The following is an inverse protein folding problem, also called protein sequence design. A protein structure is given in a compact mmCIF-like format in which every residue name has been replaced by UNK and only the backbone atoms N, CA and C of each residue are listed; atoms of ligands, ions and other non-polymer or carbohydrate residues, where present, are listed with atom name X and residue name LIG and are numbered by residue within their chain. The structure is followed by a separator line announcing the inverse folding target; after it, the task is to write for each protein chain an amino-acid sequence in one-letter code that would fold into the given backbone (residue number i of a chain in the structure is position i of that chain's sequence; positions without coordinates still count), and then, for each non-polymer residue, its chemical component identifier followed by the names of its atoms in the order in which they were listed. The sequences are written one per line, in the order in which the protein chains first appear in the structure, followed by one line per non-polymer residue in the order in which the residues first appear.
data_IF_497537650036
#
_entry.id   IF_497537650036
#
_cell.length_a   1.000
_cell.length_b   1.000
_cell.length_c   1.000
_cell.angle_alpha   90.00
_cell.angle_beta   90.00
_cell.angle_gamma   90.00
#
_symmetry.space_group_name_H-M   'P 1'
#
loop_
_entity.id
_entity.type
_entity.pdbx_description
1 polymer ?
#
# COMPACT_ATOMS: atom_id res chain seq x y z
N UNK A 1 29.94 1.18 -26.25
CA UNK A 1 29.31 0.31 -26.84
C UNK A 1 29.08 -0.87 -26.07
N UNK A 2 28.15 -1.46 -25.43
CA UNK A 2 27.80 -2.63 -24.50
C UNK A 2 27.03 -3.69 -25.58
N UNK A 3 28.08 -4.60 -25.92
CA UNK A 3 27.46 -6.02 -26.42
C UNK A 3 27.57 -6.75 -25.49
N UNK A 4 25.97 -6.39 -24.78
CA UNK A 4 25.35 -7.36 -24.06
C UNK A 4 24.53 -7.93 -25.17
N UNK A 5 24.82 -9.58 -25.66
CA UNK A 5 23.66 -10.30 -25.94
C UNK A 5 22.12 -9.82 -25.50
N UNK A 6 21.37 -9.52 -26.21
CA UNK A 6 19.66 -8.83 -26.51
C UNK A 6 19.54 -10.31 -25.59
N UNK A 7 19.07 -10.18 -24.11
CA UNK A 7 18.28 -11.55 -23.40
C UNK A 7 16.82 -11.69 -24.35
N UNK A 8 16.24 -13.03 -24.62
CA UNK A 8 15.19 -13.29 -25.52
C UNK A 8 14.03 -13.17 -24.37
N UNK A 9 12.72 -13.07 -24.88
CA UNK A 9 11.41 -12.80 -23.80
C UNK A 9 11.28 -14.28 -23.02
N UNK A 10 11.50 -15.00 -23.89
CA UNK A 10 11.67 -16.48 -22.41
C UNK A 10 12.86 -16.71 -21.74
N UNK A 11 14.24 -16.22 -22.14
CA UNK A 11 15.11 -16.27 -20.91
C UNK A 11 14.88 -15.59 -20.13
N UNK A 12 14.20 -14.09 -20.12
CA UNK A 12 13.77 -13.15 -19.08
C UNK A 12 12.29 -13.90 -18.42
N UNK A 13 11.35 -14.03 -19.30
CA UNK A 13 10.30 -14.74 -18.12
C UNK A 13 10.94 -16.19 -17.11
N UNK A 14 11.69 -16.83 -17.99
CA UNK A 14 12.48 -17.36 -17.16
C UNK A 14 13.23 -17.37 -15.49
N UNK A 15 13.55 -16.13 -15.89
CA UNK A 15 13.96 -15.30 -14.29
C UNK A 15 13.14 -15.04 -13.28
N UNK A 16 11.24 -15.04 -13.94
CA UNK A 16 10.43 -15.17 -12.67
C UNK A 16 10.42 -15.64 -11.72
N UNK A 17 10.07 -15.14 -10.76
CA UNK A 17 10.06 -15.75 -9.04
C UNK A 17 8.38 -16.24 -9.14
N UNK A 18 7.19 -15.72 -10.15
CA UNK A 18 6.17 -15.58 -9.84
C UNK A 18 5.78 -17.54 -10.03
N UNK A 19 4.59 -17.96 -9.24
CA UNK A 19 4.45 -19.18 -8.87
C UNK A 19 4.04 -19.89 -10.60
N UNK A 20 4.51 -21.08 -10.93
CA UNK A 20 4.36 -21.47 -12.71
C UNK A 20 2.87 -21.88 -12.43
N UNK A 21 2.15 -22.06 -11.71
CA UNK A 21 0.56 -22.36 -11.36
C UNK A 21 -0.48 -21.29 -10.56
N UNK A 22 -0.67 -20.07 -10.99
CA UNK A 22 -1.50 -19.13 -10.11
C UNK A 22 -2.79 -19.34 -10.34
N UNK A 23 -3.48 -19.60 -9.31
CA UNK A 23 -5.17 -20.03 -9.33
C UNK A 23 -5.71 -18.66 -9.61
N UNK A 24 -6.85 -18.43 -10.47
CA UNK A 24 -7.61 -17.43 -10.52
C UNK A 24 -9.27 -17.40 -10.15
N UNK A 25 -9.22 -16.87 -9.50
CA UNK A 25 -11.15 -16.74 -9.21
C UNK A 25 -11.64 -15.61 -10.27
N UNK A 26 -12.33 -16.04 -11.18
CA UNK A 26 -12.91 -15.09 -11.99
C UNK A 26 -14.65 -15.29 -11.13
N UNK A 27 -15.01 -13.64 -11.66
CA UNK A 27 -16.50 -13.60 -10.44
C UNK A 27 -17.30 -12.79 -11.43
N UNK A 28 -18.81 -13.40 -11.96
CA UNK A 28 -19.83 -12.22 -12.43
C UNK A 28 -18.97 -11.88 -13.98
N UNK A 29 -18.32 -12.50 -14.35
CA UNK A 29 -18.03 -12.85 -16.10
C UNK A 29 -19.35 -13.09 -17.13
N UNK A 30 -19.75 -12.71 -18.01
CA UNK A 30 -20.88 -13.08 -18.97
C UNK A 30 -20.15 -14.24 -19.37
N UNK A 31 -19.35 -14.58 -19.86
CA UNK A 31 -18.97 -15.65 -20.37
C UNK A 31 -17.55 -16.09 -20.05
N UNK A 32 -17.43 -17.84 -20.50
CA UNK A 32 -15.98 -18.21 -19.93
C UNK A 32 -14.76 -17.71 -20.63
N UNK A 33 -14.85 -17.54 -21.84
CA UNK A 33 -13.80 -17.41 -22.61
C UNK A 33 -13.18 -16.16 -22.59
N UNK A 34 -14.36 -14.39 -22.17
CA UNK A 34 -13.63 -13.55 -21.75
C UNK A 34 -12.88 -13.74 -20.73
N UNK A 35 -13.66 -14.09 -19.15
CA UNK A 35 -12.77 -14.65 -18.47
C UNK A 35 -11.18 -15.07 -18.25
N UNK A 36 -11.24 -16.41 -19.25
CA UNK A 36 -10.08 -16.78 -19.20
C UNK A 36 -9.03 -15.95 -20.19
N UNK A 37 -9.52 -15.77 -21.15
CA UNK A 37 -8.57 -14.50 -22.09
C UNK A 37 -7.74 -13.40 -20.85
N UNK A 38 -9.03 -12.59 -20.26
CA UNK A 38 -8.33 -11.86 -19.15
C UNK A 38 -7.18 -13.03 -18.18
N UNK A 39 -7.75 -13.73 -17.52
CA UNK A 39 -6.72 -14.42 -16.93
C UNK A 39 -5.13 -14.94 -17.16
N UNK A 40 -5.10 -15.05 -18.83
CA UNK A 40 -4.19 -15.67 -18.91
C UNK A 40 -3.72 -14.42 -19.86
N UNK A 41 -4.02 -13.09 -19.69
CA UNK A 41 -3.35 -12.10 -20.34
C UNK A 41 -3.07 -11.41 -19.06
N UNK A 42 -3.78 -11.53 -17.54
CA UNK A 42 -3.09 -10.78 -16.48
C UNK A 42 -2.01 -12.07 -15.64
N UNK A 43 -2.55 -13.59 -16.62
CA UNK A 43 -1.03 -14.20 -15.69
C UNK A 43 0.40 -13.55 -16.06
N UNK A 44 0.25 -13.24 -18.00
CA UNK A 44 2.00 -13.04 -17.98
C UNK A 44 2.23 -12.29 -18.03
N UNK A 45 1.23 -10.75 -17.35
CA UNK A 45 1.88 -9.57 -16.80
C UNK A 45 2.68 -9.97 -15.18
N UNK A 46 2.00 -10.54 -14.75
CA UNK A 46 2.58 -10.95 -12.93
C UNK A 46 3.65 -12.02 -13.31
N UNK A 47 4.01 -12.68 -14.71
CA UNK A 47 4.98 -13.65 -15.12
C UNK A 47 6.50 -12.75 -15.29
N UNK A 48 5.89 -11.24 -16.06
CA UNK A 48 6.74 -10.50 -16.32
C UNK A 48 7.24 -9.42 -15.52
N UNK A 49 6.16 -9.16 -14.41
CA UNK A 49 6.50 -8.28 -13.25
C UNK A 49 7.61 -9.23 -12.12
N UNK A 50 6.90 -10.61 -12.16
CA UNK A 50 7.88 -11.30 -11.49
C UNK A 50 9.41 -11.58 -11.66
N UNK A 51 9.73 -11.19 -12.81
CA UNK A 51 11.21 -11.15 -13.11
C UNK A 51 12.19 -10.12 -12.49
N UNK A 52 11.13 -8.87 -12.36
CA UNK A 52 11.69 -7.81 -11.61
C UNK A 52 11.63 -7.53 -9.62
N UNK A 53 10.47 -8.11 -9.59
CA UNK A 53 9.71 -8.19 -8.29
C UNK A 53 9.86 -9.82 -7.60
N UNK A 54 9.86 -10.16 -6.50
CA UNK A 54 9.77 -11.68 -5.32
C UNK A 54 8.53 -12.00 -5.50
N UNK A 55 7.80 -12.66 -6.45
CA UNK A 55 6.83 -13.06 -6.03
C UNK A 55 6.45 -14.07 -5.72
N UNK A 56 7.41 -15.08 -5.12
CA UNK A 56 7.10 -16.55 -4.66
C UNK A 56 6.45 -16.82 -3.88
N UNK A 57 5.66 -15.72 -3.10
CA UNK A 57 4.95 -16.24 -2.03
C UNK A 57 2.89 -15.52 -2.63
N UNK A 58 2.99 -15.48 -3.51
CA UNK A 58 1.90 -15.10 -4.19
C UNK A 58 0.97 -15.91 -4.29
N UNK A 59 -0.36 -16.14 -3.43
CA UNK A 59 -1.66 -17.12 -3.21
C UNK A 59 -2.32 -17.20 -4.29
N UNK A 60 -2.61 -16.23 -5.68
CA UNK A 60 -3.22 -16.60 -6.32
C UNK A 60 -4.42 -15.22 -6.70
N UNK A 61 -5.22 -15.08 -7.42
CA UNK A 61 -5.83 -13.83 -8.00
C UNK A 61 -7.27 -13.91 -8.07
N UNK A 62 -8.04 -13.17 -7.64
CA UNK A 62 -9.22 -13.03 -8.03
C UNK A 62 -10.07 -11.83 -8.33
N UNK A 63 -11.11 -12.13 -9.81
CA UNK A 63 -11.13 -10.55 -10.11
C UNK A 63 -12.63 -10.84 -10.11
N UNK A 64 -13.71 -9.73 -10.04
CA UNK A 64 -14.68 -10.00 -9.81
C UNK A 64 -15.00 -8.35 -10.84
N UNK A 65 -16.47 -8.51 -10.89
CA UNK A 65 -17.46 -7.51 -11.18
C UNK A 65 -18.05 -6.99 -9.79
N UNK A 66 -18.53 -7.68 -8.75
CA UNK A 66 -18.74 -7.25 -7.36
C UNK A 66 -17.56 -7.17 -7.16
N UNK A 67 -16.60 -6.18 -6.66
CA UNK A 67 -15.31 -6.33 -6.06
C UNK A 67 -15.55 -6.81 -4.22
N UNK A 68 -16.82 -5.12 -4.19
CA UNK A 68 -17.08 -5.57 -2.92
C UNK A 68 -17.43 -6.80 -2.42
N UNK A 69 -17.73 -7.59 -2.95
CA UNK A 69 -18.77 -8.69 -2.19
C UNK A 69 -17.22 -9.88 -2.04
N UNK A 70 -17.05 -10.02 -3.53
CA UNK A 70 -15.44 -11.01 -3.76
C UNK A 70 -14.56 -10.45 -2.78
N UNK A 71 -14.00 -9.05 -2.34
CA UNK A 71 -12.88 -8.96 -0.84
C UNK A 71 -13.72 -9.56 0.54
N UNK A 72 -15.13 -9.57 0.60
CA UNK A 72 -15.65 -10.32 1.56
C UNK A 72 -15.24 -12.00 1.50
N UNK A 73 -15.35 -12.30 0.34
CA UNK A 73 -15.61 -13.76 0.33
C UNK A 73 -13.76 -14.55 0.29
N UNK A 74 -12.69 -13.68 0.22
CA UNK A 74 -11.51 -13.87 0.10
C UNK A 74 -11.38 -14.68 1.77
N UNK A 75 -10.73 -16.27 1.26
CA UNK A 75 -10.16 -16.77 2.45
C UNK A 75 -9.23 -16.75 3.04
N UNK A 76 -9.09 -16.17 3.95
CA UNK A 76 -8.26 -15.55 4.89
C UNK A 76 -6.66 -16.81 5.25
N UNK A 77 -7.57 -17.88 5.84
CA UNK A 77 -6.81 -19.04 6.05
C UNK A 77 -6.80 -18.89 7.48
N UNK A 78 -7.93 -17.99 8.20
CA UNK A 78 -7.48 -17.94 9.72
C UNK A 78 -8.95 -17.22 10.15
N UNK A 79 -9.06 -17.30 11.15
CA UNK A 79 -10.79 -16.66 12.14
C UNK A 79 -10.27 -15.23 12.13
N UNK A 80 -10.78 -14.45 11.42
CA UNK A 80 -10.64 -12.92 11.69
C UNK A 80 -12.52 -12.19 11.74
N UNK A 81 -12.30 -11.52 12.17
CA UNK A 81 -13.59 -10.22 12.47
C UNK A 81 -13.40 -9.08 11.64
N UNK A 82 -11.93 -9.05 10.94
CA UNK A 82 -11.81 -7.90 10.17
C UNK A 82 -12.42 -8.29 8.52
N UNK A 83 -13.05 -7.80 8.38
CA UNK A 83 -13.69 -8.03 7.14
C UNK A 83 -13.17 -6.84 5.70
N UNK A 84 -12.67 -7.18 4.61
CA UNK A 84 -12.09 -6.44 4.04
C UNK A 84 -12.87 -5.69 3.45
N UNK A 85 -12.58 -4.55 3.21
CA UNK A 85 -13.40 -3.09 2.60
C UNK A 85 -12.11 -2.51 1.33
N UNK A 86 -12.99 -2.33 0.15
CA UNK A 86 -12.54 -1.23 -0.35
C UNK A 86 -12.28 0.27 0.13
N UNK A 87 -11.22 1.33 -0.02
CA UNK A 87 -11.15 2.06 0.05
C UNK A 87 -12.57 3.25 -0.80
N UNK A 88 -13.33 4.51 -0.36
CA UNK A 88 -14.05 4.83 -0.58
C UNK A 88 -14.53 6.51 -0.16
N UNK A 89 -13.37 6.71 0.18
CA UNK A 89 -13.50 8.52 0.40
C UNK A 89 -12.86 9.21 -0.70
N UNK A 90 -11.62 8.93 -0.61
CA UNK A 90 -10.16 9.70 -1.18
C UNK A 90 -9.62 9.31 -2.75
N UNK A 91 -9.78 8.11 -2.45
CA UNK A 91 -9.26 6.94 -4.16
C UNK A 91 -11.02 5.91 -3.70
N UNK A 92 -11.14 4.81 -4.96
CA UNK A 92 -12.09 4.25 -5.06
C UNK A 92 -10.89 3.03 -4.91
N UNK A 93 -10.97 1.83 -4.34
CA UNK A 93 -10.65 1.01 -4.07
C UNK A 93 -10.67 -0.02 -4.83
N UNK A 94 -9.91 0.01 -6.51
CA UNK A 94 -10.17 -0.66 -6.96
C UNK A 94 -8.69 -2.10 -7.09
N UNK A 95 -8.13 -2.10 -6.34
CA UNK A 95 -7.49 -3.54 -6.17
C UNK A 95 -6.92 -3.35 -4.47
N UNK A 96 -6.28 -4.42 -4.08
CA UNK A 96 -5.91 -5.04 -2.62
C UNK A 96 -5.01 -5.81 -2.89
N UNK A 97 -3.95 -6.53 -2.04
CA UNK A 97 -3.31 -7.13 -1.88
C UNK A 97 -3.32 -7.97 -0.39
N UNK A 98 -4.32 -8.44 -0.16
CA UNK A 98 -4.50 -9.25 1.41
C UNK A 98 -3.79 -10.32 1.81
N UNK A 99 -3.25 -10.41 2.93
CA UNK A 99 -2.32 -11.48 3.41
C UNK A 99 -3.07 -12.19 3.94
N UNK A 100 -2.18 -13.64 3.76
CA UNK A 100 -3.55 -15.06 3.32
C UNK A 100 -2.88 -16.08 3.89
N UNK A 101 -3.33 -16.99 5.12
CA UNK A 101 -2.19 -18.05 5.01
C UNK A 101 -2.45 -19.21 4.61
N UNK A 102 -1.48 -19.94 4.10
CA UNK A 102 -1.67 -21.48 3.43
C UNK A 102 -0.72 -22.06 4.19
N UNK A 103 -1.68 -23.45 4.54
CA UNK A 103 -0.57 -24.34 5.46
C UNK A 103 0.12 -24.08 6.55
N UNK A 104 0.26 -23.01 7.16
CA UNK A 104 0.96 -22.26 8.23
C UNK A 104 2.08 -21.20 7.18
N UNK A 105 1.91 -20.83 6.37
CA UNK A 105 2.90 -19.61 5.58
C UNK A 105 2.11 -18.67 5.12
N UNK A 106 2.49 -17.46 5.43
CA UNK A 106 2.24 -16.07 5.04
C UNK A 106 1.90 -16.34 3.46
N UNK A 107 1.18 -15.94 2.70
CA UNK A 107 1.37 -15.32 1.47
C UNK A 107 0.30 -14.12 1.10
N UNK A 108 0.52 -13.88 0.02
CA UNK A 108 -0.39 -12.76 -0.56
C UNK A 108 -1.47 -12.81 -1.75
N UNK A 109 -2.42 -13.06 -2.04
CA UNK A 109 -3.55 -12.93 -2.41
C UNK A 109 -3.77 -11.75 -3.44
N UNK A 110 -3.81 -11.59 -4.46
CA UNK A 110 -4.66 -10.37 -5.33
C UNK A 110 -5.59 -9.98 -5.12
N UNK A 111 -6.54 -9.16 -4.73
CA UNK A 111 -7.99 -8.77 -6.07
C UNK A 111 -7.96 -7.75 -6.43
N UNK A 112 -8.97 -7.67 -7.61
CA UNK A 112 -9.06 -6.96 -9.06
C UNK A 112 -10.45 -6.80 -8.82
N UNK A 113 -11.13 -5.59 -9.05
CA UNK A 113 -12.62 -4.85 -9.73
C UNK A 113 -12.42 -5.05 -11.09
N UNK A 114 -13.12 -5.99 -11.42
CA UNK A 114 -13.09 -6.83 -13.33
C UNK A 114 -13.89 -5.22 -13.99
N UNK A 115 -14.44 -3.98 -13.47
CA UNK A 115 -15.00 -3.60 -14.21
C UNK A 115 -13.31 -2.21 -14.74
N UNK A 116 -12.44 -2.17 -14.04
CA UNK A 116 -10.83 -1.98 -13.98
C UNK A 116 -10.24 -2.71 -14.93
N UNK A 117 -9.65 -3.97 -14.21
CA UNK A 117 -8.80 -4.84 -14.75
C UNK A 117 -9.05 -5.42 -16.17
N UNK A 118 -10.35 -5.17 -16.72
CA UNK A 118 -10.65 -5.08 -18.18
C UNK A 118 -9.65 -4.37 -19.13
N UNK A 119 -9.46 -3.41 -18.88
CA UNK A 119 -8.31 -2.60 -19.45
C UNK A 119 -6.89 -2.98 -19.63
N UNK A 120 -6.96 -4.10 -19.16
CA UNK A 120 -5.71 -4.82 -19.43
C UNK A 120 -5.66 -5.41 -20.58
N UNK A 121 -7.04 -5.58 -21.12
CA UNK A 121 -6.92 -6.78 -22.48
C UNK A 121 -6.82 -5.54 -23.81
N UNK A 122 -6.89 -4.34 -23.75
CA UNK A 122 -6.45 -3.31 -24.76
C UNK A 122 -4.99 -3.57 -24.89
N UNK A 123 -4.12 -3.28 -24.17
CA UNK A 123 -2.95 -3.75 -24.53
C UNK A 123 -2.00 -2.26 -24.86
N UNK A 124 -2.61 -1.28 -24.87
CA UNK A 124 -2.16 -0.27 -25.01
C UNK A 124 -3.06 1.27 -24.78
N UNK A 125 -2.30 2.36 -24.44
CA UNK A 125 -3.44 3.55 -24.58
C UNK A 125 -3.08 3.74 -22.79
N UNK A 126 -3.67 4.99 -22.42
CA UNK A 126 -3.82 5.31 -20.97
C UNK A 126 -4.35 4.24 -20.11
N UNK A 127 -5.62 3.52 -20.06
CA UNK A 127 -6.29 2.65 -19.36
C UNK A 127 -5.79 1.42 -18.77
N UNK A 128 -5.01 1.22 -20.07
CA UNK A 128 -3.89 0.03 -20.02
C UNK A 128 -2.50 0.30 -19.38
N UNK A 129 -2.14 1.45 -19.39
CA UNK A 129 -0.71 1.99 -18.42
C UNK A 129 -1.29 1.87 -17.41
N UNK A 130 -2.64 2.76 -16.25
CA UNK A 130 -2.67 2.63 -15.31
C UNK A 130 -3.40 1.04 -14.49
N UNK A 131 -4.12 0.29 -15.61
CA UNK A 131 -3.65 -0.67 -14.91
C UNK A 131 -2.66 -2.18 -14.56
N UNK A 132 -1.86 -1.48 -15.75
CA UNK A 132 -0.54 -2.60 -15.56
C UNK A 132 -0.06 -2.05 -14.58
N UNK A 133 0.40 -0.55 -14.27
CA UNK A 133 0.80 -0.29 -12.95
C UNK A 133 0.15 -0.37 -12.02
N UNK A 134 -0.95 -0.53 -11.39
CA UNK A 134 -2.17 -0.97 -10.42
C UNK A 134 -1.84 -2.53 -10.46
N UNK A 135 -1.51 -3.19 -11.18
CA UNK A 135 -1.30 -4.64 -11.21
C UNK A 135 0.68 -4.99 -10.78
N UNK A 136 1.20 -4.14 -11.07
CA UNK A 136 2.81 -4.23 -10.68
C UNK A 136 2.88 -3.63 -9.22
N UNK A 137 2.00 -2.85 -8.69
CA UNK A 137 1.68 -2.30 -7.34
C UNK A 137 1.46 -2.92 -6.29
N UNK A 138 0.32 -3.87 -6.70
CA UNK A 138 0.16 -4.87 -5.71
C UNK A 138 0.83 -6.37 -5.93
N UNK A 139 1.95 -6.29 -7.30
CA UNK A 139 2.76 -7.45 -7.01
C UNK A 139 3.80 -6.85 -5.67
N UNK A 140 4.29 -5.43 -6.10
CA UNK A 140 4.99 -5.02 -5.09
C UNK A 140 4.54 -4.85 -3.73
N UNK A 141 3.49 -5.16 -3.32
CA UNK A 141 2.91 -5.45 -1.74
C UNK A 141 3.13 -7.53 -1.12
N UNK A 142 3.53 -8.43 -2.62
CA UNK A 142 3.94 -9.36 -2.57
C UNK A 142 5.30 -9.41 -2.47
N UNK A 143 6.24 -8.53 -2.99
CA UNK A 143 7.40 -8.34 -3.12
C UNK A 143 7.60 -8.11 -1.10
N UNK A 144 7.31 -6.85 -0.90
CA UNK A 144 7.45 -6.06 0.33
C UNK A 144 6.71 -7.12 1.69
N UNK A 145 6.43 -8.03 1.52
CA UNK A 145 5.87 -8.77 2.36
C UNK A 145 6.50 -10.07 2.69
N UNK A 146 7.42 -10.70 1.11
CA UNK A 146 7.96 -11.69 1.29
C UNK A 146 9.38 -11.18 2.32
N UNK A 147 9.64 -10.18 1.76
CA UNK A 147 10.80 -9.24 2.04
C UNK A 147 10.48 -9.29 3.76
N UNK A 148 9.94 -8.69 3.82
CA UNK A 148 9.35 -8.80 5.54
C UNK A 148 9.37 -9.72 6.51
N UNK A 149 8.48 -10.89 5.86
CA UNK A 149 8.59 -12.01 6.50
C UNK A 149 9.52 -12.75 6.87
N UNK A 150 10.59 -12.56 5.42
CA UNK A 150 11.66 -13.03 5.73
C UNK A 150 12.69 -12.55 6.71
N UNK A 151 12.74 -11.35 7.10
CA UNK A 151 13.31 -10.08 7.80
C UNK A 151 13.00 -10.14 9.21
N UNK A 152 11.86 -10.35 9.62
CA UNK A 152 11.04 -10.70 10.73
C UNK A 152 10.42 -11.43 10.81
N UNK A 153 10.43 -12.30 10.73
CA UNK A 153 9.49 -13.54 10.60
C UNK A 153 8.77 -13.96 11.93
N UNK A 154 7.04 -14.07 11.47
CA UNK A 154 6.01 -13.94 12.56
C UNK A 154 5.31 -12.74 13.15
N UNK A 155 6.12 -11.26 12.57
CA UNK A 155 5.38 -9.94 12.88
C UNK A 155 3.80 -9.85 12.74
N UNK A 156 3.38 -10.00 11.06
CA UNK A 156 2.76 -10.16 10.20
C UNK A 156 1.81 -11.10 10.64
N UNK A 157 2.08 -12.27 11.71
CA UNK A 157 1.06 -13.68 12.31
C UNK A 157 0.36 -12.97 13.45
N UNK A 158 -0.89 -13.73 13.69
CA UNK A 158 -1.23 -13.06 15.09
C UNK A 158 -1.68 -14.40 15.92
N UNK A 159 -1.42 -14.33 17.05
CA UNK A 159 -0.95 -12.96 17.71
C UNK A 159 0.93 -12.70 18.14
N UNK A 160 1.47 -11.91 17.51
CA UNK A 160 2.75 -11.02 17.67
C UNK A 160 3.02 -10.46 19.07
N UNK A 161 4.06 -10.64 19.88
CA UNK A 161 4.34 -10.00 21.07
C UNK A 161 5.11 -8.83 20.77
N UNK A 162 4.26 -7.70 20.65
CA UNK A 162 4.90 -6.10 20.81
C UNK A 162 6.09 -5.53 22.01
N UNK A 163 5.71 -6.34 23.12
CA UNK A 163 6.24 -5.73 24.16
C UNK A 163 5.15 -4.89 25.09
N UNK A 164 4.43 -3.71 24.23
CA UNK A 164 3.53 -3.10 25.14
C UNK A 164 2.24 -2.81 24.23
N UNK A 165 1.16 -2.46 24.42
CA UNK A 165 0.29 -1.73 23.49
C UNK A 165 0.88 -0.57 22.74
N UNK A 166 1.25 0.45 23.12
CA UNK A 166 2.05 1.63 22.57
C UNK A 166 2.73 1.24 21.85
N UNK A 167 3.51 0.57 21.27
CA UNK A 167 4.70 -0.07 20.36
C UNK A 167 3.26 -0.98 19.69
N UNK A 168 2.54 -1.66 19.80
CA UNK A 168 1.62 -2.47 19.09
C UNK A 168 1.02 -1.13 18.10
N UNK A 169 0.58 0.35 18.79
CA UNK A 169 -0.50 0.76 18.50
C UNK A 169 0.55 1.82 17.15
N UNK A 170 1.60 1.85 17.64
CA UNK A 170 2.58 2.64 17.06
C UNK A 170 3.11 2.03 15.56
N UNK A 171 3.48 1.13 15.39
CA UNK A 171 3.57 0.13 14.44
C UNK A 171 1.94 0.05 13.59
N UNK A 172 1.19 -0.18 13.86
CA UNK A 172 0.00 -0.09 13.39
C UNK A 172 -0.56 1.19 12.25
N UNK A 173 -0.17 2.15 13.05
CA UNK A 173 0.26 3.48 12.87
C UNK A 173 0.64 4.22 11.15
N UNK A 174 1.83 3.45 11.37
CA UNK A 174 2.60 3.66 10.58
C UNK A 174 3.10 2.51 9.62
N UNK A 175 2.67 1.23 9.57
CA UNK A 175 2.20 0.23 8.86
C UNK A 175 1.54 0.56 7.32
N UNK A 176 0.65 1.52 6.90
CA UNK A 176 0.09 1.97 6.09
C UNK A 176 0.82 2.99 5.08
N UNK A 177 1.61 3.49 5.82
CA UNK A 177 2.73 4.58 4.77
C UNK A 177 3.50 3.85 4.42
N UNK A 178 4.07 2.89 5.02
CA UNK A 178 5.19 2.05 4.55
C UNK A 178 4.58 1.10 3.65
N UNK A 179 3.70 -0.02 3.41
CA UNK A 179 3.47 -0.46 1.95
C UNK A 179 3.17 -0.15 1.23
N UNK A 180 2.26 1.09 1.52
CA UNK A 180 2.03 2.07 0.21
C UNK A 180 3.73 2.76 -0.67
N UNK A 181 4.75 3.39 0.51
CA UNK A 181 5.75 3.98 -0.88
C UNK A 181 6.46 2.61 -0.88
N UNK A 182 6.48 1.52 -0.21
CA UNK A 182 7.42 0.18 -0.40
C UNK A 182 7.17 -0.14 -1.89
N UNK A 183 5.75 -0.28 -1.99
CA UNK A 183 4.44 -0.75 -2.96
C UNK A 183 5.22 0.31 -4.38
N UNK A 184 4.94 1.32 -4.31
CA UNK A 184 4.83 2.42 -5.11
C UNK A 184 6.68 2.76 -5.79
N UNK A 185 7.09 2.43 -4.79
CA UNK A 185 9.00 2.85 -5.26
C UNK A 185 8.96 1.60 -6.05
N UNK A 186 8.84 0.00 -5.72
CA UNK A 186 9.09 -0.95 -6.34
C UNK A 186 8.54 -1.09 -8.02
N UNK A 187 7.30 -0.19 -7.87
CA UNK A 187 6.54 -0.34 -9.36
C UNK A 187 6.54 0.72 -10.02
N UNK A 188 7.65 2.03 -9.40
CA UNK A 188 7.46 3.49 -10.12
C UNK A 188 7.96 3.25 -11.89
N UNK A 189 8.96 2.38 -12.32
CA UNK A 189 9.66 1.92 -13.59
C UNK A 189 8.25 1.59 -14.39
N UNK A 190 7.30 1.21 -13.94
CA UNK A 190 6.37 0.25 -14.50
C UNK A 190 5.41 1.56 -15.39
N UNK A 191 5.20 2.59 -14.75
CA UNK A 191 4.39 3.63 -15.44
C UNK A 191 4.66 4.86 -14.64
N UNK A 192 5.85 6.08 -14.76
CA UNK A 192 6.55 6.69 -14.30
C UNK A 192 5.45 8.03 -14.69
N UNK A 193 4.72 8.14 -15.04
CA UNK A 193 3.53 9.38 -15.54
C UNK A 193 2.62 8.91 -14.21
N UNK A 194 2.37 8.09 -13.72
CA UNK A 194 1.62 7.88 -12.60
C UNK A 194 1.76 9.13 -11.38
N UNK A 195 2.95 9.71 -11.71
CA UNK A 195 3.56 11.06 -10.63
C UNK A 195 2.31 11.85 -10.14
N UNK A 196 1.90 12.08 -11.74
CA UNK A 196 0.61 13.56 -11.68
C UNK A 196 -0.59 12.89 -11.23
N UNK A 197 -0.79 11.48 -11.21
CA UNK A 197 -2.10 11.21 -10.30
C UNK A 197 -2.22 10.99 -8.72
N UNK A 198 -0.62 10.32 -8.55
CA UNK A 198 -0.24 10.87 -6.94
C UNK A 198 0.12 12.16 -6.27
N UNK A 199 0.45 12.91 -7.01
CA UNK A 199 0.26 14.49 -6.34
C UNK A 199 -1.27 15.38 -6.45
N UNK A 200 -2.10 14.68 -7.47
CA UNK A 200 -3.26 14.83 -7.28
C UNK A 200 -3.97 14.08 -6.12
N UNK A 201 -4.20 12.94 -5.98
CA UNK A 201 -4.57 12.38 -4.41
C UNK A 201 -3.92 12.55 -3.12
N UNK A 202 -2.29 13.07 -3.12
CA UNK A 202 -1.98 13.74 -1.82
C UNK A 202 -2.05 14.56 -1.46
N UNK A 203 -3.07 15.83 -2.61
CA UNK A 203 -3.53 17.21 -2.67
C UNK A 203 -5.31 17.29 -2.31
N UNK A 204 -5.95 15.83 -2.95
CA UNK A 204 -7.40 15.03 -2.48
C UNK A 204 -7.57 15.27 -0.73
N UNK A 205 -6.30 14.79 -1.00
CA UNK A 205 -6.33 14.29 1.11
C UNK A 205 -5.71 14.84 1.98
N UNK A 206 -4.86 16.00 1.32
CA UNK A 206 -4.13 17.33 2.33
C UNK A 206 -5.57 18.38 2.37
N UNK A 207 -6.71 18.21 1.27
CA UNK A 207 -8.03 19.01 1.29
C UNK A 207 -9.08 18.52 2.13
N UNK A 208 -9.23 19.67 2.82
CA UNK A 208 -10.44 19.47 4.11
C UNK A 208 -10.19 18.54 5.23
N UNK A 209 -8.46 18.07 5.07
CA UNK A 209 -7.82 17.35 6.60
C UNK A 209 -8.14 18.05 7.60
N UNK A 210 -8.46 19.46 8.06
CA UNK A 210 -8.26 20.27 9.12
C UNK A 210 -9.99 19.86 9.47
N UNK A 211 -10.49 20.06 8.78
CA UNK A 211 -12.16 20.02 8.71
C UNK A 211 -12.71 18.50 9.37
N UNK A 212 -12.10 17.90 8.50
CA UNK A 212 -11.95 16.21 9.26
C UNK A 212 -11.36 16.32 11.23
N UNK A 213 -10.35 16.85 11.08
CA UNK A 213 -9.81 16.36 12.35
C UNK A 213 -10.48 17.12 13.16
N UNK A 214 -11.17 18.33 12.84
CA UNK A 214 -12.37 19.23 13.85
C UNK A 214 -13.35 18.21 14.00
N UNK A 215 -14.05 17.45 13.16
CA UNK A 215 -14.95 17.07 13.18
C UNK A 215 -14.98 16.16 13.98
N UNK A 216 -14.09 15.48 14.13
CA UNK A 216 -13.62 14.55 15.16
C UNK A 216 -13.21 14.62 16.75
N UNK A 217 -12.57 15.53 16.73
CA UNK A 217 -12.79 16.46 18.06
C UNK A 217 -14.38 17.40 18.37
N UNK A 218 -14.80 17.19 17.58
CA UNK A 218 -16.60 18.25 18.33
C UNK A 218 -17.09 17.14 18.56
N UNK A 219 -16.95 15.84 17.85
CA UNK A 219 -17.65 14.87 18.25
C UNK A 219 -17.36 13.81 19.56
N UNK A 220 -16.09 14.29 20.47
CA UNK A 220 -15.30 14.07 21.60
C UNK A 220 -16.28 14.82 22.18
N UNK A 221 -16.08 15.72 22.16
CA UNK A 221 -17.09 17.17 22.95
C UNK A 221 -18.05 16.74 23.04
N UNK A 222 -18.88 15.84 22.76
CA UNK A 222 -20.71 15.11 22.12
C UNK A 222 -20.63 14.00 23.44
N UNK A 223 -19.59 13.05 22.98
CA UNK A 223 -19.94 11.60 24.02
C UNK A 223 -18.64 11.66 24.77
N UNK A 224 -17.37 11.93 24.67
CA UNK A 224 -16.38 12.22 25.94
C UNK A 224 -15.53 10.98 25.82
N UNK A 225 -15.57 9.96 24.75
CA UNK A 225 -15.01 8.75 23.88
C UNK A 225 -13.97 8.85 23.65
N UNK A 226 -12.69 9.17 24.51
CA UNK A 226 -11.27 9.18 23.94
C UNK A 226 -10.74 8.40 23.07
N UNK A 227 -10.86 7.32 22.94
CA UNK A 227 -10.31 6.21 22.24
C UNK A 227 -10.65 6.20 20.61
N UNK A 228 -12.50 6.62 20.68
CA UNK A 228 -12.74 6.99 19.43
C UNK A 228 -12.28 8.34 18.70
N UNK A 229 -12.04 9.90 19.62
CA UNK A 229 -11.38 10.61 19.25
C UNK A 229 -10.03 10.56 18.53
N UNK A 230 -9.24 9.39 19.51
CA UNK A 230 -8.12 8.91 19.03
C UNK A 230 -7.73 8.37 17.73
N UNK A 231 -8.51 7.44 17.73
CA UNK A 231 -8.25 6.56 16.80
C UNK A 231 -9.32 7.52 15.15
N UNK A 232 -9.92 8.24 15.27
CA UNK A 232 -10.32 9.56 14.72
C UNK A 232 -9.29 10.22 14.21
N UNK A 233 -8.68 10.98 15.03
CA UNK A 233 -7.98 11.71 14.55
C UNK A 233 -6.51 11.62 13.85
N UNK A 234 -5.84 10.30 14.58
CA UNK A 234 -4.79 9.74 14.02
C UNK A 234 -5.23 8.71 12.56
N UNK A 235 -6.53 8.22 12.45
CA UNK A 235 -6.82 7.80 11.52
C UNK A 235 -6.68 8.93 9.84
N UNK A 236 -7.51 10.62 10.48
CA UNK A 236 -6.82 10.85 9.00
C UNK A 236 -5.45 11.32 8.71
N UNK A 237 -4.61 11.59 10.03
CA UNK A 237 -2.99 11.92 10.04
C UNK A 237 -2.66 10.97 9.28
N UNK A 238 -2.64 9.55 9.31
CA UNK A 238 -2.23 8.20 9.14
C UNK A 238 -2.94 8.13 7.48
N UNK A 239 -3.51 8.38 7.29
CA UNK A 239 -4.23 8.66 5.69
C UNK A 239 -3.32 9.67 5.15
N UNK A 240 -3.37 11.03 5.90
CA UNK A 240 -2.81 11.71 5.08
C UNK A 240 -1.34 11.45 4.45
N UNK A 241 -0.81 10.66 5.55
CA UNK A 241 0.76 10.66 5.55
C UNK A 241 0.79 9.46 4.47
N UNK A 242 -0.07 8.38 4.23
CA UNK A 242 -0.17 7.19 3.30
C UNK A 242 -0.41 7.75 2.15
N UNK A 243 -1.12 8.94 1.81
CA UNK A 243 -1.00 9.58 0.75
C UNK A 243 0.13 10.23 -0.15
N UNK A 244 0.75 10.58 0.86
CA UNK A 244 2.30 11.31 0.47
C UNK A 244 3.27 10.08 0.43
N UNK A 245 2.85 9.23 1.18
CA UNK A 245 4.20 7.50 1.14
C UNK A 245 3.58 6.97 -0.31
N UNK A 246 2.41 7.50 -0.98
CA UNK A 246 2.26 6.67 -2.75
C UNK A 246 3.04 7.88 -3.32
N UNK A 247 2.98 9.11 -2.94
CA UNK A 247 3.98 10.12 -3.79
C UNK A 247 5.26 10.01 -3.73
N UNK A 248 5.59 10.09 -2.35
CA UNK A 248 7.21 9.41 -2.39
C UNK A 248 8.42 8.77 -2.92
N UNK A 249 6.90 7.08 -2.86
CA UNK A 249 7.63 6.14 -2.71
C UNK A 249 8.07 5.50 -4.31
N UNK A 250 6.75 7.26 -5.06
CA UNK A 250 7.23 6.59 -6.41
C UNK A 250 8.17 7.09 -7.48
N UNK A 251 8.36 8.98 -6.26
CA UNK A 251 9.79 9.70 -6.82
C UNK A 251 10.72 8.90 -6.68
N UNK A 252 10.85 8.37 -5.26
CA UNK A 252 11.91 7.96 -4.65
C UNK A 252 12.38 6.53 -5.42
N UNK A 253 11.60 5.53 -6.28
CA UNK A 253 11.94 4.49 -6.91
C UNK A 253 11.78 5.23 -8.63
N UNK A 254 11.57 6.06 -9.05
CA UNK A 254 11.84 6.57 -10.58
C UNK A 254 13.53 6.90 -10.69
N UNK A 255 14.00 7.47 -8.85
CA UNK A 255 15.59 8.25 -9.24
C UNK A 255 15.72 9.58 -9.17
N UNK A 256 14.19 10.42 -9.28
CA UNK A 256 14.11 11.35 -9.57
C UNK A 256 13.50 11.99 -8.40
N UNK A 257 14.42 13.77 -8.86
CA UNK A 257 13.62 15.01 -8.03
C UNK A 257 12.35 15.25 -7.67
N UNK A 258 11.88 15.91 -6.90
CA UNK A 258 10.42 16.62 -6.71
C UNK A 258 9.64 17.41 -7.82
N UNK A 259 10.86 17.66 -9.15
CA UNK A 259 10.63 18.08 -9.78
C UNK A 259 9.72 18.04 -10.89
N UNK A 260 9.53 16.33 -10.81
CA UNK A 260 8.64 15.77 -11.34
C UNK A 260 6.85 15.89 -11.13
N UNK A 261 6.28 16.66 -9.49
CA UNK A 261 5.65 17.00 -8.87
C UNK A 261 5.95 18.25 -8.49
N UNK A 262 6.09 19.10 -9.43
CA UNK A 262 5.71 20.87 -9.07
C UNK A 262 5.00 21.18 -8.28
N UNK A 263 3.67 20.66 -7.47
CA UNK A 263 2.39 21.27 -6.53
C UNK A 263 3.60 20.90 -5.62
N UNK A 264 3.80 19.53 -5.37
CA UNK A 264 4.18 18.85 -4.24
C UNK A 264 5.30 19.70 -3.83
N UNK A 265 6.36 19.64 -4.75
CA UNK A 265 7.22 20.64 -4.22
C UNK A 265 7.02 22.14 -3.87
N UNK A 266 6.24 22.58 -4.82
CA UNK A 266 5.50 24.33 -4.11
C UNK A 266 5.30 23.85 -2.70
N UNK A 267 4.20 22.85 -2.59
CA UNK A 267 3.62 22.80 -0.66
C UNK A 267 5.21 22.37 -0.30
N UNK A 268 5.90 21.94 -0.59
CA UNK A 268 7.29 21.25 0.82
C UNK A 268 8.10 22.77 0.77
N UNK A 269 7.88 23.69 -0.51
CA UNK A 269 8.51 24.60 0.42
C UNK A 269 7.73 26.27 0.68
N UNK A 270 6.41 26.07 0.69
CA UNK A 270 5.25 26.78 1.06
C UNK A 270 5.46 26.88 2.49
N UNK A 271 6.04 26.94 3.16
CA UNK A 271 5.91 26.77 4.98
C UNK A 271 5.40 26.50 5.69
N UNK A 272 4.22 26.00 5.01
CA UNK A 272 2.82 24.87 5.85
C UNK A 272 3.45 23.94 6.79
N UNK A 273 3.00 24.48 7.85
CA UNK A 273 3.58 23.51 8.91
C UNK A 273 3.45 21.85 8.93
N UNK A 274 2.67 21.27 8.30
CA UNK A 274 2.35 19.89 7.49
C UNK A 274 3.44 19.44 6.70
N UNK A 275 4.10 20.37 6.16
CA UNK A 275 5.21 20.37 4.84
C UNK A 275 6.78 20.11 5.46
N UNK A 276 6.59 20.09 6.56
CA UNK A 276 7.96 19.47 7.93
C UNK A 276 7.86 18.27 7.83
N UNK A 277 6.75 17.76 8.18
CA UNK A 277 6.00 16.10 8.84
C UNK A 277 6.36 15.23 7.39
N UNK A 278 6.18 15.98 5.97
CA UNK A 278 6.16 14.91 4.78
C UNK A 278 7.34 14.84 4.73
N UNK A 279 8.55 16.09 4.56
CA UNK A 279 10.20 16.25 4.75
C UNK A 279 10.68 14.68 5.73
N UNK A 280 9.82 14.66 6.78
CA UNK A 280 10.60 13.76 8.13
C UNK A 280 9.94 12.65 7.71
N UNK A 281 8.95 12.48 7.47
CA UNK A 281 8.59 10.87 6.68
C UNK A 281 9.25 10.78 5.67
N UNK A 282 9.38 11.59 4.30
CA UNK A 282 10.25 10.99 3.45
C UNK A 282 12.14 10.52 4.00
N UNK A 283 12.74 11.40 4.88
CA UNK A 283 13.50 10.70 5.62
C UNK A 283 13.73 9.29 6.23
N UNK A 284 12.66 9.47 6.68
CA UNK A 284 12.25 8.09 8.13
C UNK A 284 11.90 6.69 6.63
N UNK A 285 11.17 7.06 6.07
CA UNK A 285 10.81 5.69 4.87
C UNK A 285 12.05 5.64 4.08
N UNK A 286 13.07 6.55 4.01
CA UNK A 286 14.26 6.30 2.59
C UNK A 286 15.31 5.42 4.02
N UNK A 287 15.54 6.03 5.83
CA UNK A 287 16.30 5.13 6.33
C UNK A 287 15.59 3.64 6.36
N UNK A 288 14.42 3.28 6.65
CA UNK A 288 13.60 1.81 6.93
C UNK A 288 14.09 1.14 5.12
N UNK A 289 14.27 2.10 4.29
CA UNK A 289 14.75 1.65 2.97
C UNK A 289 16.05 1.40 2.70
N UNK A 290 17.11 2.20 3.28
CA UNK A 290 18.11 1.82 3.46
C UNK A 290 18.86 0.53 3.65
N UNK A 291 18.11 -0.13 4.55
CA UNK A 291 17.91 -1.68 5.28
C UNK A 291 16.82 -2.19 4.57
N UNK A 292 16.45 -2.28 3.27
CA UNK A 292 15.34 -2.96 2.87
C UNK A 292 15.64 -4.52 2.77
N UNK A 293 15.04 -5.27 3.52
CA UNK A 293 14.88 -6.82 3.67
C UNK A 293 15.92 -7.10 4.77
N UNK A 294 16.63 -6.56 5.43
CA UNK A 294 17.80 -6.56 6.25
C UNK A 294 17.19 -6.16 7.68
N UNK A 295 16.16 -5.85 8.26
CA UNK A 295 15.64 -5.41 8.68
C UNK A 295 15.56 -6.91 9.95
N UNK A 296 15.91 -5.87 11.62
CA UNK A 296 16.22 -6.60 12.65
C UNK A 296 14.67 -6.95 13.64
N UNK A 297 13.86 -5.87 13.43
CA UNK A 297 12.95 -5.59 14.44
C UNK A 297 12.14 -4.68 14.23
N UNK A 298 10.79 -5.05 14.48
CA UNK A 298 10.06 -3.92 13.98
C UNK A 298 9.92 -2.48 14.26
N UNK A 299 10.71 -2.04 15.11
CA UNK A 299 11.00 -1.28 16.11
C UNK A 299 11.82 -0.35 15.29
N UNK A 300 12.52 -0.65 14.19
CA UNK A 300 13.11 -0.15 12.55
C UNK A 300 11.68 1.08 11.90
N UNK A 301 10.52 0.52 11.77
CA UNK A 301 9.40 1.42 11.52
C UNK A 301 8.63 1.84 12.76
N UNK A 302 9.24 2.62 14.01
CA UNK A 302 8.41 3.09 14.85
C UNK A 302 7.87 4.16 14.24
N UNK A 303 9.09 4.63 13.61
CA UNK A 303 9.52 6.31 13.36
C UNK A 303 7.84 6.92 12.50
N UNK A 304 7.65 6.03 12.19
CA UNK A 304 6.52 6.75 10.92
C UNK A 304 5.09 6.77 11.71
N UNK A 305 5.26 5.85 12.69
CA UNK A 305 3.53 6.06 13.41
C UNK A 305 4.31 7.30 14.97
N UNK A 306 4.77 7.11 14.98
CA UNK A 306 5.55 8.55 15.78
C UNK A 306 5.28 9.44 15.15
N UNK A 307 5.17 9.79 14.02
CA UNK A 307 5.64 10.98 13.28
C UNK A 307 3.29 11.17 13.61
N UNK A 308 2.47 10.04 13.53
CA UNK A 308 1.10 10.14 13.31
C UNK A 308 1.08 10.54 14.47
N UNK A 309 1.45 10.25 15.55
CA UNK A 309 1.05 10.51 17.14
C UNK A 309 1.37 12.49 17.39
N UNK A 310 2.50 12.50 16.44
CA UNK A 310 3.20 13.96 16.82
C UNK A 310 2.71 14.69 16.19
N UNK A 311 1.67 14.62 14.97
CA UNK A 311 0.71 15.22 14.59
C UNK A 311 -0.62 15.18 15.23
N UNK A 312 -1.34 13.96 16.00
CA UNK A 312 -2.11 13.87 16.61
C UNK A 312 -1.91 15.12 17.98
N UNK A 313 -1.15 15.30 18.21
CA UNK A 313 -0.26 15.58 19.67
C UNK A 313 -0.38 17.38 19.54
N UNK A 314 -0.40 17.54 17.70
CA UNK A 314 -1.14 19.44 17.82
C UNK A 314 -2.31 19.63 17.81
N UNK A 315 -3.21 18.65 17.98
CA UNK A 315 -4.66 18.46 18.45
C UNK A 315 -5.01 17.99 20.36
N UNK A 316 -3.93 18.23 20.57
CA UNK A 316 -4.16 18.05 21.89
C UNK A 316 -4.28 16.48 22.43
N UNK A 317 -4.15 15.63 21.51
CA UNK A 317 -4.97 13.94 21.48
C UNK A 317 -3.50 13.45 21.66
N UNK A 318 -2.72 13.15 22.85
CA UNK A 318 -1.69 12.17 23.16
C UNK A 318 -1.92 11.20 23.73
N UNK A 319 -0.89 9.50 22.99
CA UNK A 319 -1.19 8.65 23.48
C UNK A 319 0.48 8.48 23.87
N UNK A 320 0.32 8.04 25.39
CA UNK A 320 1.71 7.52 26.81
C UNK A 320 2.16 5.99 26.89
N UNK A 321 2.96 5.84 27.86
CA UNK A 321 2.70 4.22 27.90
C UNK A 321 1.97 4.38 29.32
N UNK A 322 1.90 5.60 30.13
CA UNK A 322 1.04 5.69 30.91
C UNK A 322 -0.84 5.88 30.71
N UNK A 323 -1.27 5.64 29.35
CA UNK A 323 -2.37 5.77 28.46
C UNK A 323 -2.53 7.08 27.59
N UNK A 324 -3.68 6.79 26.92
CA UNK A 324 -4.36 7.86 26.40
C UNK A 324 -4.58 9.26 27.26
N UNK A 325 -4.37 10.66 26.86
CA UNK A 325 -4.98 11.96 26.99
C UNK A 325 -5.05 12.72 26.44
N UNK A 326 -6.23 13.11 26.58
CA UNK A 326 -6.93 14.30 25.59
C UNK A 326 -6.88 15.64 26.66
N UNK A 327 -6.72 16.87 26.12
CA UNK A 327 -6.97 17.88 26.55
C UNK A 327 -7.71 18.94 25.93
#
# INVERSE_FOLDING_TARGET
MSDAPEQTIEELLATSTAPANIPFHLKGFADEKTATDLANKTATYINFIGTRMNLEDLDGVTVAYDYAQALTEIDRGYETSHVLTASTEIAHGVAMAPGVFRDGVLKTHLAFNANVLMHLMDGEGEGFSHVYYQLAHECGHVHDRTAFDVAIPGLLQRPYNFGSDLARIQFGLGWGSWCEYAATRLSASFYPEQVAHFEETFFAALDGLDDRVEAAMDAFSGDGDGWKCFNAVTGEYDRFLTFASYLLGHLNGLGEDVDLAPKFKEFLQSGNWLAKHVIDLDKTVEEIWSNYGEWKSFEEFDGIGELVLLLAATDDVHLTADGLVIY
#
